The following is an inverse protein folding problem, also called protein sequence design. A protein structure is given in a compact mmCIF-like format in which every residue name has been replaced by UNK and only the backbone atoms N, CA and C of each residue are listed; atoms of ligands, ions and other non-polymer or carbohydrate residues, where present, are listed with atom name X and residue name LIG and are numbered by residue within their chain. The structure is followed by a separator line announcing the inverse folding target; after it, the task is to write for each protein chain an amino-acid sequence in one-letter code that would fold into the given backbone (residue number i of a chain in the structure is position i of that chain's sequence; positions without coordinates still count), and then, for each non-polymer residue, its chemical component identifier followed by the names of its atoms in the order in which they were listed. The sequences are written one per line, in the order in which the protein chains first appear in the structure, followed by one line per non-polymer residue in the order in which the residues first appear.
data_IF_072621996330
#
_entry.id   IF_072621996330
#
_cell.length_a   1.000
_cell.length_b   1.000
_cell.length_c   1.000
_cell.angle_alpha   90.00
_cell.angle_beta   90.00
_cell.angle_gamma   90.00
#
_symmetry.space_group_name_H-M   'P 1'
#
loop_
_entity.id
_entity.type
_entity.pdbx_description
1 polymer ?
#
# COMPACT_ATOMS: atom_id res chain seq x y z
N UNK A 1 15.11 15.44 14.14
CA UNK A 1 14.40 14.75 12.81
C UNK A 1 15.19 13.25 12.82
N UNK A 2 14.01 12.40 13.28
CA UNK A 2 14.19 11.14 13.23
C UNK A 2 14.08 10.29 11.92
N UNK A 3 15.14 9.59 11.60
CA UNK A 3 14.80 8.77 11.06
C UNK A 3 14.56 7.82 11.55
N UNK A 4 13.43 7.05 11.12
CA UNK A 4 12.74 5.69 11.48
C UNK A 4 13.67 4.76 10.51
N UNK A 5 14.03 3.86 11.66
CA UNK A 5 14.42 2.23 10.93
C UNK A 5 13.86 1.69 10.14
N UNK A 6 13.71 1.58 8.74
CA UNK A 6 13.17 1.16 7.79
C UNK A 6 13.67 -0.32 7.65
N UNK A 7 12.98 -1.72 7.93
CA UNK A 7 13.47 -2.85 7.98
C UNK A 7 13.42 -3.69 7.06
N UNK A 8 14.80 -4.50 5.92
CA UNK A 8 13.90 -4.92 4.59
C UNK A 8 13.72 -6.39 5.18
N UNK A 9 12.29 -6.43 4.06
CA UNK A 9 11.31 -7.39 4.53
C UNK A 9 11.96 -8.89 4.07
N UNK A 10 12.56 -10.10 4.47
CA UNK A 10 12.83 -11.01 3.90
C UNK A 10 11.20 -11.70 4.25
N UNK A 11 11.35 -12.80 3.10
CA UNK A 11 9.89 -13.46 2.67
C UNK A 11 9.29 -14.38 4.14
N UNK A 12 8.85 -13.61 5.08
CA UNK A 12 8.48 -14.80 6.69
C UNK A 12 7.03 -14.78 6.37
N UNK A 13 6.77 -16.30 6.97
CA UNK A 13 5.25 -16.85 7.12
C UNK A 13 4.77 -16.42 8.21
N UNK A 14 5.09 -15.90 9.36
CA UNK A 14 4.67 -15.66 10.53
C UNK A 14 3.27 -14.55 10.89
N UNK A 15 2.34 -15.14 11.49
CA UNK A 15 1.46 -14.27 12.22
C UNK A 15 1.70 -12.49 12.18
N UNK A 16 1.18 -12.28 11.17
CA UNK A 16 0.93 -10.61 11.02
C UNK A 16 -0.17 -10.98 11.75
N UNK A 17 -0.71 -9.55 12.75
CA UNK A 17 -2.10 -9.38 12.93
C UNK A 17 -2.89 -9.07 11.52
N UNK A 18 -3.87 -9.72 11.64
CA UNK A 18 -5.03 -9.44 10.25
C UNK A 18 -5.35 -8.48 9.96
N UNK A 19 -4.55 -7.89 9.15
CA UNK A 19 -4.73 -7.10 8.08
C UNK A 19 -5.43 -7.30 7.08
N UNK A 20 -6.48 -6.51 7.09
CA UNK A 20 -7.42 -7.45 6.20
C UNK A 20 -6.71 -7.48 4.83
N UNK A 21 -7.48 -8.70 4.02
CA UNK A 21 -7.26 -8.91 2.49
C UNK A 21 -6.51 -8.10 1.64
N UNK A 22 -5.50 -8.32 1.69
CA UNK A 22 -4.50 -7.34 1.36
C UNK A 22 -4.56 -7.21 -0.55
N UNK A 23 -5.15 -8.25 -1.13
CA UNK A 23 -5.65 -8.08 -2.39
C UNK A 23 -6.79 -6.88 -2.77
N UNK A 24 -7.81 -7.10 -1.32
CA UNK A 24 -9.10 -6.32 -1.14
C UNK A 24 -8.52 -4.46 -1.05
N UNK A 25 -7.43 -4.24 -0.27
CA UNK A 25 -7.08 -3.01 0.18
C UNK A 25 -6.25 -2.35 -1.21
N UNK A 26 -5.24 -3.23 -1.59
CA UNK A 26 -4.46 -3.27 -2.84
C UNK A 26 -5.58 -2.70 -3.92
N UNK A 27 -6.58 -3.67 -4.38
CA UNK A 27 -7.67 -2.93 -5.19
C UNK A 27 -8.29 -1.67 -5.30
N UNK A 28 -8.76 -1.08 -3.85
CA UNK A 28 -9.83 -0.28 -3.71
C UNK A 28 -8.44 1.02 -3.51
N UNK A 29 -7.13 0.47 -3.48
CA UNK A 29 -6.25 1.81 -3.49
C UNK A 29 -5.42 1.89 -4.81
N UNK A 30 -5.82 0.92 -5.68
CA UNK A 30 -5.49 0.84 -7.46
C UNK A 30 -6.69 1.52 -7.91
N UNK A 31 -7.90 1.25 -7.65
CA UNK A 31 -9.01 1.96 -8.21
C UNK A 31 -9.22 3.38 -8.04
N UNK A 32 -8.82 3.93 -6.47
CA UNK A 32 -8.23 5.35 -5.73
C UNK A 32 -7.78 6.05 -7.07
N UNK A 33 -6.25 5.47 -7.13
CA UNK A 33 -5.38 6.01 -7.70
C UNK A 33 -5.39 6.30 -9.29
N UNK A 34 -5.95 4.70 -10.14
CA UNK A 34 -5.79 4.69 -11.56
C UNK A 34 -7.51 5.14 -12.21
N UNK A 35 -8.04 5.18 -11.47
CA UNK A 35 -9.84 5.08 -11.40
C UNK A 35 -10.51 4.06 -11.92
N UNK A 36 -11.68 3.58 -11.33
CA UNK A 36 -12.33 2.58 -11.46
C UNK A 36 -11.99 1.42 -12.96
N UNK A 37 -12.15 2.60 -13.90
CA UNK A 37 -12.38 1.72 -15.66
C UNK A 37 -10.86 0.95 -15.63
N UNK A 38 -9.90 1.16 -15.29
CA UNK A 38 -8.82 0.71 -15.73
C UNK A 38 -8.48 -0.82 -15.16
N UNK A 39 -9.22 -0.73 -13.53
CA UNK A 39 -8.62 -1.85 -12.49
C UNK A 39 -9.72 -3.22 -12.82
N UNK A 40 -8.74 -4.55 -13.23
CA UNK A 40 -9.55 -5.62 -13.71
C UNK A 40 -9.93 -6.23 -12.36
N UNK A 41 -8.85 -7.01 -11.84
CA UNK A 41 -8.48 -7.56 -10.79
C UNK A 41 -7.42 -7.34 -9.65
N UNK A 42 -6.97 -7.41 -8.39
CA UNK A 42 -5.71 -7.86 -8.11
C UNK A 42 -5.68 -9.28 -7.15
N UNK A 43 -4.48 -9.71 -7.57
CA UNK A 43 -3.85 -10.76 -7.14
C UNK A 43 -2.96 -10.81 -6.19
N UNK A 44 -2.82 -11.43 -4.95
CA UNK A 44 -1.36 -11.68 -4.32
C UNK A 44 -0.72 -13.16 -5.26
N UNK A 45 0.40 -12.65 -4.85
CA UNK A 45 1.09 -13.79 -5.68
C UNK A 45 1.59 -15.02 -4.79
N UNK A 46 0.83 -16.04 -4.87
CA UNK A 46 1.00 -17.30 -4.15
C UNK A 46 1.89 -17.54 -3.40
N UNK A 47 3.48 -17.33 -4.38
CA UNK A 47 4.47 -17.85 -4.37
C UNK A 47 5.56 -16.83 -3.32
N UNK A 48 4.82 -15.31 -3.23
CA UNK A 48 5.45 -14.29 -2.39
C UNK A 48 4.11 -13.36 -2.10
N UNK A 49 4.11 -13.30 -0.62
CA UNK A 49 2.84 -12.74 -0.15
C UNK A 49 3.15 -11.22 -0.15
N UNK A 50 4.81 -10.77 -0.48
CA UNK A 50 4.70 -9.04 -0.71
C UNK A 50 4.80 -8.83 -1.84
N UNK A 51 4.30 -9.35 -2.95
CA UNK A 51 4.15 -9.21 -4.33
C UNK A 51 2.85 -8.97 -4.73
N UNK A 52 2.23 -8.45 -5.31
CA UNK A 52 1.14 -8.28 -5.77
C UNK A 52 1.08 -7.67 -7.31
N UNK A 53 -0.11 -8.63 -7.85
CA UNK A 53 -0.45 -8.18 -9.68
C UNK A 53 -1.96 -7.86 -9.37
N UNK A 54 -1.86 -6.42 -9.90
CA UNK A 54 -3.31 -5.45 -10.59
C UNK A 54 -3.58 -5.39 -11.59
N UNK A 55 -3.91 -6.98 -12.57
CA UNK A 55 -4.54 -6.71 -13.57
C UNK A 55 -5.02 -5.10 -14.46
N UNK A 56 -4.81 -4.45 -15.39
CA UNK A 56 -5.33 -3.48 -16.00
C UNK A 56 -5.94 -3.22 -17.30
N UNK A 57 -6.60 -3.10 -17.87
CA UNK A 57 -7.50 -3.00 -19.00
C UNK A 57 -5.81 -2.75 -20.47
N UNK A 58 -6.30 -4.10 -21.16
CA UNK A 58 -5.40 -4.04 -22.51
C UNK A 58 -3.94 -4.91 -22.28
N UNK A 59 -4.24 -5.69 -21.29
CA UNK A 59 -2.98 -6.63 -20.79
C UNK A 59 -1.95 -6.06 -20.25
N UNK A 60 -2.06 -5.13 -19.43
CA UNK A 60 -1.10 -4.05 -18.81
C UNK A 60 -1.51 -4.54 -17.26
N UNK A 61 -0.12 -4.66 -16.68
CA UNK A 61 -0.06 -5.39 -15.21
C UNK A 61 0.81 -4.15 -14.72
N UNK A 62 0.26 -3.81 -13.36
CA UNK A 62 0.96 -3.48 -12.24
C UNK A 62 1.03 -4.13 -11.08
N UNK A 63 2.58 -4.41 -11.23
CA UNK A 63 3.06 -5.27 -10.07
C UNK A 63 3.80 -4.65 -8.70
N UNK A 64 3.36 -4.79 -7.60
CA UNK A 64 4.02 -4.17 -6.31
C UNK A 64 4.30 -5.32 -5.86
N UNK A 65 5.88 -5.05 -5.27
CA UNK A 65 6.57 -5.42 -4.42
C UNK A 65 6.96 -4.93 -2.78
N UNK A 66 6.26 -5.82 -1.75
CA UNK A 66 7.02 -4.61 -0.72
C UNK A 66 8.44 -5.13 -0.44
N UNK A 67 8.70 -4.13 -0.41
CA UNK A 67 10.67 -4.58 0.13
C UNK A 67 11.29 -3.75 1.40
N UNK A 68 10.20 -3.03 2.43
CA UNK A 68 10.10 -2.22 3.34
C UNK A 68 8.76 -2.47 4.15
N UNK A 69 8.83 -2.36 5.13
CA UNK A 69 7.54 -2.24 6.31
C UNK A 69 8.07 -1.87 7.68
N UNK A 70 7.67 -1.45 8.24
CA UNK A 70 7.63 -1.06 9.78
C UNK A 70 6.04 -0.91 10.45
N UNK A 71 6.11 -1.23 11.45
CA UNK A 71 5.06 -1.10 12.32
C UNK A 71 5.26 -0.51 14.05
N UNK A 72 4.07 0.25 14.38
CA UNK A 72 4.09 0.42 15.43
C UNK A 72 2.49 0.24 16.46
N UNK A 73 2.88 0.18 17.85
CA UNK A 73 1.10 0.64 18.37
C UNK A 73 1.79 1.32 19.56
N UNK A 74 0.57 2.39 19.68
CA UNK A 74 1.32 3.27 20.79
C UNK A 74 0.01 2.81 21.80
N UNK A 75 -0.89 2.10 21.66
CA UNK A 75 -1.96 1.82 22.45
C UNK A 75 -2.70 0.27 22.04
N UNK A 76 -3.80 -0.44 22.69
CA UNK A 76 -4.23 -1.33 22.00
C UNK A 76 -5.51 -1.06 20.88
N UNK A 77 -5.70 0.40 20.67
CA UNK A 77 -6.49 0.75 19.65
C UNK A 77 -6.05 1.52 18.56
N UNK A 78 -4.68 1.83 18.69
CA UNK A 78 -4.06 2.30 17.73
C UNK A 78 -2.80 1.63 17.29
N UNK A 79 -2.94 1.24 16.14
CA UNK A 79 -1.79 1.07 15.60
C UNK A 79 -1.65 1.85 13.79
N UNK A 80 -0.21 1.81 13.53
CA UNK A 80 0.83 1.87 12.28
C UNK A 80 1.24 1.58 11.71
N UNK A 81 1.48 1.69 10.49
CA UNK A 81 2.22 0.93 9.33
C UNK A 81 2.71 1.84 8.33
N UNK A 82 3.74 1.75 8.09
CA UNK A 82 4.70 2.28 6.87
C UNK A 82 5.06 1.20 6.31
N UNK A 83 4.92 1.08 4.88
CA UNK A 83 5.29 0.14 3.84
C UNK A 83 5.47 0.95 2.64
N UNK A 84 7.10 0.52 2.07
CA UNK A 84 7.41 0.87 0.76
C UNK A 84 7.11 -0.67 -0.26
N UNK A 85 6.88 0.32 -1.58
CA UNK A 85 6.68 -0.67 -2.76
C UNK A 85 7.58 -0.29 -3.89
N UNK A 86 8.50 -1.19 -4.04
CA UNK A 86 8.68 -1.13 -5.68
C UNK A 86 7.97 -1.44 -6.40
N UNK A 87 7.40 -0.57 -7.65
CA UNK A 87 6.14 -1.13 -8.79
C UNK A 87 6.88 -1.02 -9.83
N UNK A 88 6.29 -2.31 -10.36
CA UNK A 88 6.61 -2.10 -12.41
C UNK A 88 5.45 -2.09 -13.11
N UNK A 89 5.09 -1.51 -14.17
CA UNK A 89 4.25 -1.17 -15.02
C UNK A 89 4.40 -2.26 -16.29
N UNK A 90 3.88 -2.99 -16.07
CA UNK A 90 4.12 -3.97 -17.80
C UNK A 90 2.99 -3.60 -19.05
N UNK A 91 3.11 -3.41 -19.92
CA UNK A 91 2.40 -3.74 -21.06
C UNK A 91 2.66 -2.46 -21.94
N UNK A 92 3.25 -1.73 -22.24
CA UNK A 92 3.99 -1.02 -22.41
C UNK A 92 5.07 -1.31 -23.28
N UNK A 93 5.62 -0.74 -24.50
CA UNK A 93 7.01 -0.75 -24.97
C UNK A 93 8.75 -1.56 -24.06
N UNK A 94 7.99 -0.52 -22.88
CA UNK A 94 9.48 -0.33 -22.38
C UNK A 94 8.74 -0.51 -20.49
N UNK A 95 8.85 -1.74 -19.29
CA UNK A 95 9.11 -1.67 -18.48
C UNK A 95 9.06 -0.43 -17.20
N UNK A 96 8.21 0.23 -17.09
CA UNK A 96 8.12 1.84 -16.09
C UNK A 96 8.06 0.84 -14.66
N UNK A 97 9.26 1.53 -13.96
CA UNK A 97 9.41 1.40 -12.25
C UNK A 97 9.57 2.84 -11.28
N UNK A 98 8.50 2.73 -10.64
CA UNK A 98 8.74 3.76 -9.55
C UNK A 98 8.88 3.04 -8.23
N UNK A 99 8.83 3.79 -7.40
CA UNK A 99 8.56 3.74 -5.90
C UNK A 99 7.66 4.48 -5.17
N UNK A 100 6.75 3.69 -4.50
CA UNK A 100 6.10 3.95 -3.68
C UNK A 100 5.88 3.78 -1.96
N UNK A 101 5.84 5.13 -0.80
CA UNK A 101 5.66 4.45 0.69
C UNK A 101 3.77 5.00 1.28
N UNK A 102 3.46 4.32 1.34
CA UNK A 102 2.70 3.94 2.08
C UNK A 102 2.24 4.14 3.77
N UNK A 103 2.25 5.59 4.58
CA UNK A 103 1.77 5.30 5.88
C UNK A 103 0.76 5.36 6.54
N UNK A 104 -0.20 4.22 6.96
CA UNK A 104 -1.50 4.23 7.86
C UNK A 104 -1.39 4.03 8.77
N UNK A 105 -2.01 5.25 9.47
CA UNK A 105 -2.37 5.08 10.95
C UNK A 105 -3.90 4.64 11.21
N UNK A 106 -4.28 3.72 11.62
CA UNK A 106 -5.70 2.77 12.21
C UNK A 106 -5.91 3.07 13.32
N UNK A 107 -7.41 3.23 13.55
CA UNK A 107 -7.94 3.47 15.13
C UNK A 107 -8.86 2.53 15.41
N UNK A 108 -9.21 1.75 16.34
CA UNK A 108 -10.36 0.80 16.47
C UNK A 108 -11.43 1.51 17.19
N UNK A 109 -12.75 2.07 16.68
CA UNK A 109 -13.75 2.81 17.44
C UNK A 109 -14.47 1.40 17.83
N UNK A 110 -14.55 1.74 19.48
CA UNK A 110 -15.26 1.01 20.42
C UNK A 110 -16.76 2.07 20.44
N UNK A 111 -17.37 1.40 20.16
CA UNK A 111 -18.79 2.09 20.55
C UNK A 111 -19.52 1.31 21.29
N UNK A 112 -19.89 1.89 22.10
CA UNK A 112 -21.01 0.46 23.57
C UNK A 112 -21.96 0.40 22.85
N UNK A 113 -22.72 0.66 21.81
CA UNK A 113 -24.38 0.81 21.33
C UNK A 113 -24.17 -0.09 19.73
N UNK A 114 -23.16 -0.65 19.10
CA UNK A 114 -22.77 -1.42 18.11
C UNK A 114 -21.83 -2.62 18.52
N UNK A 115 -22.26 -3.68 18.42
CA UNK A 115 -22.06 -5.44 18.59
C UNK A 115 -20.30 -5.67 17.94
N UNK A 116 -20.64 -4.34 16.80
CA UNK A 116 -18.76 -4.50 16.40
C UNK A 116 -17.81 -3.59 16.43
N UNK A 117 -16.81 -3.63 16.59
CA UNK A 117 -15.81 -2.73 16.53
C UNK A 117 -15.17 -1.97 15.04
N UNK A 118 -15.73 -1.12 14.69
CA UNK A 118 -15.39 -0.42 13.55
C UNK A 118 -13.87 0.08 13.75
N UNK A 119 -12.82 0.07 12.35
CA UNK A 119 -11.81 0.21 12.45
C UNK A 119 -11.62 1.51 11.17
N UNK A 120 -11.16 2.74 12.00
CA UNK A 120 -11.02 3.63 10.69
C UNK A 120 -9.45 4.03 10.99
N UNK A 121 -9.01 4.19 9.19
CA UNK A 121 -7.55 4.71 9.27
C UNK A 121 -7.52 5.72 8.48
N UNK A 122 -6.33 6.58 9.38
CA UNK A 122 -5.98 8.04 7.66
C UNK A 122 -4.25 7.08 7.24
N UNK A 123 -4.73 7.11 5.61
CA UNK A 123 -3.22 6.66 5.41
C UNK A 123 -2.91 8.00 4.03
N UNK A 124 -1.91 8.31 4.11
CA UNK A 124 -0.94 8.99 3.68
C UNK A 124 -0.17 8.33 2.52
N UNK A 125 -0.01 8.71 1.49
CA UNK A 125 1.07 8.17 0.28
C UNK A 125 1.40 8.75 -0.44
N UNK A 126 3.04 8.23 -0.59
CA UNK A 126 4.12 9.07 -1.46
C UNK A 126 4.24 8.63 -2.41
N UNK A 127 4.59 9.05 -3.61
CA UNK A 127 4.74 8.52 -4.68
C UNK A 127 6.65 9.60 -5.31
N UNK A 128 7.52 8.58 -5.80
CA UNK A 128 8.61 8.58 -6.39
C UNK A 128 9.12 8.63 -7.82
N UNK A 129 9.78 9.52 -8.21
CA UNK A 129 10.33 9.02 -9.56
C UNK A 129 11.20 8.27 -9.62
N UNK A 130 10.42 7.57 -10.83
CA UNK A 130 11.77 6.16 -11.50
C UNK A 130 13.42 7.12 -11.40
N UNK A 131 14.35 6.24 -11.77
CA UNK A 131 14.79 6.39 -12.01
C UNK A 131 15.39 6.41 -13.81
N UNK A 132 14.64 6.56 -14.37
CA UNK A 132 14.29 6.81 -15.64
C UNK A 132 13.50 8.24 -16.36
N UNK A 133 13.30 8.62 -15.03
CA UNK A 133 12.28 10.05 -15.44
C UNK A 133 13.36 11.11 -15.35
N UNK A 134 13.55 12.20 -16.26
CA UNK A 134 14.25 13.40 -16.24
C UNK A 134 15.24 14.08 -15.15
N UNK A 135 14.01 14.30 -14.10
CA UNK A 135 14.26 15.07 -12.85
C UNK A 135 14.41 14.19 -11.72
N UNK A 136 14.77 13.29 -12.27
CA UNK A 136 14.58 11.67 -10.65
C UNK A 136 16.07 11.99 -9.64
N UNK A 137 17.43 13.15 -9.90
CA UNK A 137 17.90 12.91 -9.05
C UNK A 137 17.95 14.60 -8.83
N UNK A 138 17.05 15.40 -9.62
CA UNK A 138 16.53 16.29 -9.18
C UNK A 138 15.92 16.59 -8.02
N UNK A 139 14.52 15.92 -7.46
CA UNK A 139 14.08 15.23 -7.07
C UNK A 139 14.59 15.13 -5.87
N UNK A 140 15.29 13.59 -5.84
CA UNK A 140 16.21 13.01 -4.52
C UNK A 140 14.94 12.24 -4.20
N UNK A 141 15.14 12.15 -2.48
CA UNK A 141 14.17 11.70 -1.76
C UNK A 141 12.90 12.27 -1.41
N UNK A 142 12.52 13.14 -2.14
CA UNK A 142 11.52 13.70 -2.12
C UNK A 142 10.30 13.72 -3.36
N UNK A 143 9.08 13.16 -2.85
CA UNK A 143 8.10 12.76 -3.84
C UNK A 143 7.43 13.78 -4.01
N UNK A 144 7.06 13.09 -6.03
CA UNK A 144 6.68 14.14 -6.80
C UNK A 144 4.74 13.93 -6.56
N UNK A 145 4.33 13.32 -6.04
CA UNK A 145 2.89 13.38 -5.55
C UNK A 145 2.54 12.89 -3.99
N UNK A 146 1.37 13.48 -3.43
CA UNK A 146 1.16 12.75 -2.25
C UNK A 146 -0.25 12.95 -2.18
N UNK A 147 -1.21 12.00 -1.96
CA UNK A 147 -2.58 11.53 -1.32
C UNK A 147 -2.61 11.33 -0.10
N UNK A 148 -3.54 11.19 0.16
CA UNK A 148 -4.53 11.38 1.75
C UNK A 148 -5.83 10.80 1.57
N UNK A 149 -5.91 9.45 1.96
CA UNK A 149 -7.18 8.84 1.84
C UNK A 149 -7.55 8.56 3.51
N UNK A 150 -9.13 8.74 3.95
CA UNK A 150 -10.00 8.08 4.85
C UNK A 150 -10.24 6.48 4.66
N UNK A 151 -10.02 5.96 5.77
CA UNK A 151 -10.85 4.56 4.94
C UNK A 151 -11.40 3.89 6.44
N UNK A 152 -12.40 3.45 5.62
CA UNK A 152 -13.68 3.00 6.80
C UNK A 152 -13.67 1.45 6.54
N UNK A 153 -13.46 0.78 7.77
CA UNK A 153 -13.35 -0.99 7.61
C UNK A 153 -14.61 -1.79 8.73
N UNK A 154 -15.49 -1.69 7.88
CA UNK A 154 -17.01 -2.69 8.18
C UNK A 154 -16.99 -3.64 8.39
N UNK A 155 -17.56 -4.71 9.60
CA UNK A 155 -16.98 -6.02 9.39
C UNK A 155 -18.32 -6.62 8.68
N UNK A 156 -17.95 -7.38 8.12
CA UNK A 156 -18.94 -8.24 7.18
C UNK A 156 -19.49 -9.47 7.78
N UNK A 157 -21.33 -8.71 7.96
CA UNK A 157 -21.76 -10.36 8.19
C UNK A 157 -21.90 -11.34 7.87
#
# INVERSE_FOLDING_TARGET
SSFFPVERVKPSSTNAPNIADRAFIGLNLAKAYLGDRPVKTVKVDPENPNRQITLLRGDRQLVSTVVARATESNSPDEFLTSEVFQQEFRGASQIYFNTVETTTAYKRQINPKIDQPNITADQVTAIYLSPQDPDYFKAGDRPVALYRYHLDFMSQR
#
